data_IF_584001779280
#
_entry.id   IF_584001779280
#
_cell.length_a   1.000
_cell.length_b   1.000
_cell.length_c   1.000
_cell.angle_alpha   90.00
_cell.angle_beta   90.00
_cell.angle_gamma   90.00
#
_symmetry.space_group_name_H-M   'P 1'
#
loop_
_entity.id
_entity.type
_entity.pdbx_description
1 polymer ?
#
# COMPACT_ATOMS: atom_id res chain seq x y z
N UNK A 1 -3.48 -8.49 -20.29
CA UNK A 1 -4.00 -9.17 -18.52
C UNK A 1 -4.26 -7.96 -17.40
N UNK A 2 -5.35 -8.35 -16.45
CA UNK A 2 -5.28 -7.60 -15.43
C UNK A 2 -5.32 -9.39 -14.69
N UNK A 3 -4.58 -8.39 -13.15
CA UNK A 3 -5.34 -9.03 -11.76
C UNK A 3 -5.13 -7.76 -10.82
N UNK A 4 -6.27 -8.90 -9.72
CA UNK A 4 -6.47 -8.40 -8.38
C UNK A 4 -5.62 -8.74 -7.48
N UNK A 5 -5.30 -8.69 -6.20
CA UNK A 5 -4.16 -9.16 -5.50
C UNK A 5 -5.16 -8.65 -4.28
N UNK A 6 -5.97 -9.39 -2.99
CA UNK A 6 -5.96 -8.74 -2.32
C UNK A 6 -4.78 -9.26 -1.35
N UNK A 7 -4.79 -8.67 -0.27
CA UNK A 7 -3.69 -8.62 0.96
C UNK A 7 -4.12 -7.88 2.20
N UNK A 8 -3.35 -8.16 2.83
CA UNK A 8 -3.62 -7.41 4.30
C UNK A 8 -2.33 -6.87 4.66
N UNK A 9 -2.38 -5.01 4.87
CA UNK A 9 -1.22 -4.02 5.35
C UNK A 9 -0.97 -4.58 6.86
N UNK A 10 -0.12 -5.20 6.76
CA UNK A 10 0.83 -5.30 8.28
C UNK A 10 1.71 -4.40 9.63
N UNK A 11 1.96 -3.45 8.27
CA UNK A 11 3.30 -2.49 8.76
C UNK A 11 3.04 -0.76 8.00
N UNK A 12 3.41 -0.44 8.30
CA UNK A 12 3.69 1.41 8.04
C UNK A 12 5.31 1.94 8.25
N UNK A 13 5.34 1.81 7.49
CA UNK A 13 6.98 2.02 7.47
C UNK A 13 8.02 0.93 8.51
N UNK A 14 8.11 1.77 9.45
CA UNK A 14 9.14 0.48 10.64
C UNK A 14 8.08 0.09 11.24
N UNK A 15 6.91 0.50 11.25
CA UNK A 15 5.33 0.26 12.53
C UNK A 15 5.21 -0.96 12.29
N UNK A 16 5.07 -1.55 13.34
CA UNK A 16 3.77 -2.72 12.79
C UNK A 16 2.48 -2.26 13.35
N UNK A 17 1.53 -2.57 12.66
CA UNK A 17 0.16 -1.96 12.38
C UNK A 17 -1.01 -3.56 12.31
N UNK A 18 -2.12 -3.04 13.05
CA UNK A 18 -3.54 -4.10 13.16
C UNK A 18 -3.45 -4.64 11.46
N UNK A 19 -3.96 -6.15 11.46
CA UNK A 19 -4.11 -6.51 10.19
C UNK A 19 -5.32 -5.80 9.36
N UNK A 20 -4.65 -5.16 8.15
CA UNK A 20 -6.01 -4.43 7.41
C UNK A 20 -6.09 -4.87 5.99
N UNK A 21 -7.61 -4.38 5.60
CA UNK A 21 -7.32 -5.20 4.56
C UNK A 21 -6.72 -3.98 3.07
N UNK A 22 -6.41 -4.72 2.14
CA UNK A 22 -6.11 -3.75 0.54
C UNK A 22 -6.18 -4.68 -0.68
N UNK A 23 -6.07 -4.24 -1.80
CA UNK A 23 -5.95 -4.61 -3.38
C UNK A 23 -5.21 -4.06 -3.60
N UNK A 24 -3.95 -4.23 -4.47
CA UNK A 24 -3.71 -3.77 -5.46
C UNK A 24 -4.01 -4.55 -6.98
N UNK A 25 -4.06 -3.52 -8.15
CA UNK A 25 -4.42 -3.89 -9.45
C UNK A 25 -3.20 -3.73 -10.41
N UNK A 26 -2.63 -4.68 -11.21
CA UNK A 26 -1.67 -4.86 -11.77
C UNK A 26 -2.07 -4.76 -13.79
N UNK A 27 -1.59 -3.83 -14.06
CA UNK A 27 -1.77 -4.18 -15.86
C UNK A 27 -0.68 -4.52 -16.24
N UNK A 28 -0.50 -5.63 -16.92
CA UNK A 28 0.93 -5.97 -18.07
C UNK A 28 0.53 -5.71 -19.27
N UNK A 29 1.67 -4.80 -19.74
CA UNK A 29 2.03 -4.81 -21.15
C UNK A 29 1.88 -5.69 -22.06
N UNK A 30 2.26 -5.63 -23.22
CA UNK A 30 2.85 -6.39 -24.57
C UNK A 30 3.96 -7.05 -24.69
N UNK A 31 5.28 -5.79 -24.01
CA UNK A 31 5.99 -5.97 -23.77
C UNK A 31 6.67 -7.04 -22.67
N UNK A 32 5.61 -7.71 -21.64
CA UNK A 32 5.77 -8.19 -20.70
C UNK A 32 5.92 -7.54 -19.36
N UNK A 33 5.81 -6.00 -19.57
CA UNK A 33 5.91 -5.67 -18.20
C UNK A 33 4.98 -4.64 -17.54
N UNK A 34 4.58 -4.51 -16.61
CA UNK A 34 4.17 -3.42 -15.96
C UNK A 34 3.58 -2.58 -16.58
N UNK A 35 2.33 -2.18 -17.11
CA UNK A 35 1.65 -0.74 -17.55
C UNK A 35 1.53 0.10 -17.02
N UNK A 36 0.94 -0.66 -15.98
CA UNK A 36 -0.03 -0.04 -14.87
C UNK A 36 -0.11 -0.22 -13.43
N UNK A 37 -0.13 0.46 -12.40
CA UNK A 37 -0.65 -0.46 -10.96
C UNK A 37 -1.33 0.64 -10.27
N UNK A 38 -2.44 0.20 -9.64
CA UNK A 38 -3.55 1.02 -8.64
C UNK A 38 -3.14 0.12 -7.13
N UNK A 39 -3.11 1.29 -6.45
CA UNK A 39 -3.36 0.07 -4.93
C UNK A 39 -4.65 1.20 -4.49
N UNK A 40 -5.40 0.36 -3.86
CA UNK A 40 -6.52 0.86 -2.89
C UNK A 40 -6.68 -0.32 -1.60
N UNK A 41 -6.78 1.15 -0.66
CA UNK A 41 -6.36 0.43 0.85
C UNK A 41 -7.12 1.65 1.65
N UNK A 42 -7.47 0.94 2.42
CA UNK A 42 -8.42 1.29 3.59
C UNK A 42 -7.52 1.02 5.33
N UNK A 43 -6.19 1.76 5.09
CA UNK A 43 -5.38 2.07 6.33
C UNK A 43 -5.06 2.78 7.27
N UNK A 44 -5.58 2.85 8.22
CA UNK A 44 -5.54 3.61 9.11
C UNK A 44 -3.94 3.56 9.97
N UNK A 45 -3.21 5.15 9.74
CA UNK A 45 -2.07 5.01 10.13
C UNK A 45 -1.67 4.80 11.62
N UNK A 46 -0.89 4.37 12.20
CA UNK A 46 -0.15 4.50 13.23
C UNK A 46 -0.77 5.48 14.17
N UNK A 47 -1.09 5.49 15.38
CA UNK A 47 -1.30 6.74 16.37
C UNK A 47 -0.12 7.82 17.09
N UNK A 48 1.10 7.59 16.43
CA UNK A 48 2.29 8.77 16.33
C UNK A 48 2.64 8.39 15.02
N UNK A 49 2.49 9.66 14.90
CA UNK A 49 3.09 10.24 13.22
C UNK A 49 4.53 9.89 13.33
N UNK A 50 5.11 9.29 12.56
CA UNK A 50 6.76 9.81 11.98
C UNK A 50 6.78 10.84 11.30
N UNK A 51 5.93 11.97 10.75
CA UNK A 51 6.44 13.13 10.09
C UNK A 51 7.00 13.75 10.81
N UNK A 52 8.55 14.40 10.51
CA UNK A 52 9.26 15.16 11.65
C UNK A 52 8.39 16.41 11.86
N UNK A 53 7.99 16.33 12.94
CA UNK A 53 7.25 17.86 13.41
C UNK A 53 8.60 18.71 13.05
N UNK A 54 8.39 19.54 12.28
CA UNK A 54 10.04 20.43 11.96
C UNK A 54 9.79 21.38 13.68
N UNK A 55 11.02 21.98 13.82
CA UNK A 55 11.49 22.49 14.83
C UNK A 55 10.29 23.42 15.46
N UNK A 56 10.64 23.69 16.77
CA UNK A 56 9.44 24.92 17.31
C UNK A 56 9.08 25.96 16.65
#
# INVERSE_FOLDING_TARGET
MRCAIEYNCVRWGVSEIPLQAGVAVYERGSNGLLSAARIYEDVEPPAVSDTFAGYP
#
